data_IF_925182419812
#
_entry.id   IF_925182419812
#
_cell.length_a   1.000
_cell.length_b   1.000
_cell.length_c   1.000
_cell.angle_alpha   90.00
_cell.angle_beta   90.00
_cell.angle_gamma   90.00
#
_symmetry.space_group_name_H-M   'P 1'
#
loop_
_entity.id
_entity.type
_entity.pdbx_description
1 polymer ?
#
# COMPACT_ATOMS: atom_id res chain seq x y z
N UNK A 1 -22.85 -9.03 71.47
CA UNK A 1 -21.67 -8.69 71.15
C UNK A 1 -21.19 -8.87 70.02
N UNK A 2 -21.18 -7.56 69.13
CA UNK A 2 -20.06 -7.21 68.19
C UNK A 2 -20.26 -7.71 66.81
N UNK A 3 -20.99 -7.04 65.91
CA UNK A 3 -20.78 -6.64 64.38
C UNK A 3 -20.58 -7.50 62.97
N UNK A 4 -21.29 -7.04 62.07
CA UNK A 4 -20.93 -6.99 60.85
C UNK A 4 -21.02 -8.15 59.58
N UNK A 5 -21.23 -8.26 58.74
CA UNK A 5 -21.67 -7.16 57.68
C UNK A 5 -22.48 -7.36 56.23
N UNK A 6 -23.08 -5.66 55.68
CA UNK A 6 -23.64 -5.83 54.47
C UNK A 6 -22.99 -7.00 53.27
N UNK A 7 -23.78 -7.50 52.28
CA UNK A 7 -24.81 -7.28 51.48
C UNK A 7 -24.01 -6.02 49.99
N UNK A 8 -24.28 -6.90 48.80
CA UNK A 8 -24.29 -6.13 47.80
C UNK A 8 -23.98 -5.65 46.76
N UNK A 9 -23.70 -6.48 45.62
CA UNK A 9 -23.43 -6.21 44.50
C UNK A 9 -23.23 -4.43 43.90
N UNK A 10 -22.56 -4.17 43.40
CA UNK A 10 -23.10 -2.89 42.69
C UNK A 10 -21.96 -2.07 41.67
N UNK A 11 -22.28 -1.80 40.87
CA UNK A 11 -21.18 -1.37 39.63
C UNK A 11 -20.46 0.27 40.24
N UNK A 12 -19.34 0.06 39.60
CA UNK A 12 -18.77 1.12 40.17
C UNK A 12 -19.11 2.39 38.92
N UNK A 13 -19.84 3.46 39.37
CA UNK A 13 -20.09 4.63 38.69
C UNK A 13 -19.70 5.72 38.88
N UNK A 14 -18.50 6.33 38.92
CA UNK A 14 -17.48 7.49 39.32
C UNK A 14 -18.56 8.66 39.12
N UNK A 15 -19.39 9.13 39.94
CA UNK A 15 -19.60 10.42 40.16
C UNK A 15 -19.38 11.49 40.01
N UNK A 16 -18.75 12.34 38.98
CA UNK A 16 -18.33 13.89 39.34
C UNK A 16 -19.35 15.36 40.14
N UNK A 17 -18.89 15.47 40.93
CA UNK A 17 -20.09 16.43 41.27
C UNK A 17 -19.88 17.45 40.84
N UNK A 18 -20.79 18.50 39.66
CA UNK A 18 -20.69 19.39 39.78
C UNK A 18 -21.57 20.46 40.75
N UNK A 19 -21.05 21.07 41.40
CA UNK A 19 -21.82 22.36 42.38
C UNK A 19 -22.12 23.35 41.18
N UNK A 20 -23.60 22.88 41.53
CA UNK A 20 -23.76 24.57 40.52
C UNK A 20 -24.76 25.92 41.51
N UNK A 21 -24.34 26.45 42.07
CA UNK A 21 -24.71 27.53 42.61
C UNK A 21 -24.41 29.22 41.92
N UNK A 22 -25.08 29.71 41.36
CA UNK A 22 -25.20 30.53 40.92
C UNK A 22 -25.60 31.29 39.44
N UNK A 23 -26.82 31.41 40.10
CA UNK A 23 -28.20 32.20 38.70
C UNK A 23 -27.71 33.34 39.09
N UNK A 24 -27.26 33.54 37.18
CA UNK A 24 -26.80 34.84 36.50
C UNK A 24 -27.15 34.89 35.11
N UNK A 25 -28.06 35.55 34.69
CA UNK A 25 -28.53 35.47 33.49
C UNK A 25 -27.23 36.16 32.65
N UNK A 26 -26.60 35.55 31.72
CA UNK A 26 -25.08 36.34 30.59
C UNK A 26 -25.83 35.27 29.72
N UNK A 27 -26.47 36.50 28.44
CA UNK A 27 -26.37 35.79 27.03
C UNK A 27 -25.06 35.82 26.91
N UNK A 28 -24.64 34.82 25.88
CA UNK A 28 -23.76 34.76 24.58
C UNK A 28 -23.12 33.86 24.87
N UNK A 29 -22.84 32.39 23.33
CA UNK A 29 -22.15 31.77 23.25
C UNK A 29 -21.20 30.52 24.23
N UNK A 30 -21.98 29.23 24.04
CA UNK A 30 -21.32 27.91 24.63
C UNK A 30 -20.15 28.22 23.26
N UNK A 31 -19.07 28.35 23.76
CA UNK A 31 -17.62 27.76 22.90
C UNK A 31 -17.66 26.33 23.56
N UNK A 32 -17.97 25.68 22.59
CA UNK A 32 -17.66 24.68 22.19
C UNK A 32 -16.62 24.22 22.66
N UNK A 33 -15.36 22.93 22.86
CA UNK A 33 -14.13 22.99 22.65
C UNK A 33 -14.24 22.67 20.99
N UNK A 34 -13.17 23.18 20.55
CA UNK A 34 -12.81 22.28 19.20
C UNK A 34 -12.30 21.23 19.38
N UNK A 35 -13.13 20.47 19.13
CA UNK A 35 -12.39 19.11 18.95
C UNK A 35 -11.08 19.26 18.04
N UNK A 36 -10.03 19.08 18.20
CA UNK A 36 -8.95 19.33 17.28
C UNK A 36 -9.17 17.85 16.32
N UNK A 37 -9.82 18.80 15.17
CA UNK A 37 -9.93 17.85 14.03
C UNK A 37 -8.49 17.09 14.02
N UNK A 38 -8.85 15.89 14.47
CA UNK A 38 -7.19 14.93 14.02
C UNK A 38 -7.11 14.63 12.76
N UNK A 39 -5.94 14.76 11.97
CA UNK A 39 -5.45 15.52 10.43
C UNK A 39 -5.82 13.91 9.95
N UNK A 40 -7.04 13.70 9.29
CA UNK A 40 -7.71 12.43 8.46
C UNK A 40 -6.33 12.29 8.24
N UNK A 41 -5.70 10.71 8.24
CA UNK A 41 -4.28 10.18 7.91
C UNK A 41 -4.48 9.45 6.22
N UNK A 42 -4.15 10.12 5.49
CA UNK A 42 -4.27 9.63 4.24
C UNK A 42 -4.24 8.48 3.38
N UNK A 43 -5.19 7.36 3.13
CA UNK A 43 -4.84 6.53 2.81
C UNK A 43 -3.58 6.12 2.07
N UNK A 44 -2.49 5.30 2.40
CA UNK A 44 -1.13 5.34 1.59
C UNK A 44 -0.68 3.81 1.77
N UNK A 45 0.53 3.35 0.89
CA UNK A 45 1.09 2.18 1.30
C UNK A 45 2.33 2.70 0.16
N UNK A 46 3.67 2.30 0.99
CA UNK A 46 5.11 1.99 -0.16
C UNK A 46 4.96 0.58 0.82
N UNK A 47 5.41 -0.08 -1.29
CA UNK A 47 5.65 -1.64 -0.16
C UNK A 47 7.05 -1.80 -1.50
N UNK A 48 7.97 -2.77 -1.45
CA UNK A 48 8.74 -2.94 -2.51
C UNK A 48 9.14 -4.35 -2.43
N UNK A 49 10.04 -5.03 -3.14
CA UNK A 49 10.49 -6.15 -3.64
C UNK A 49 11.83 -6.17 -3.81
N UNK A 50 12.86 -7.11 -2.81
CA UNK A 50 14.39 -6.78 -2.66
C UNK A 50 14.41 -8.19 -3.20
N UNK A 51 13.93 -9.08 -3.92
CA UNK A 51 13.73 -10.08 -4.39
C UNK A 51 13.97 -10.12 -5.86
N UNK A 52 14.60 -10.33 -6.91
CA UNK A 52 14.61 -10.26 -8.74
C UNK A 52 13.11 -11.30 -9.27
N UNK A 53 12.89 -11.10 -9.94
CA UNK A 53 11.86 -11.80 -10.48
C UNK A 53 11.99 -12.04 -11.92
N UNK A 54 12.40 -13.31 -12.36
CA UNK A 54 12.36 -13.67 -13.81
C UNK A 54 11.55 -14.66 -14.07
N UNK A 55 10.58 -14.05 -15.15
CA UNK A 55 9.64 -14.98 -15.72
C UNK A 55 9.75 -16.51 -16.43
N UNK A 56 9.16 -17.51 -15.90
CA UNK A 56 9.32 -18.68 -16.74
C UNK A 56 8.91 -18.83 -17.96
N UNK A 57 7.87 -18.31 -18.04
CA UNK A 57 6.79 -18.38 -19.06
C UNK A 57 7.03 -16.96 -19.65
N UNK A 58 6.47 -16.59 -21.12
CA UNK A 58 5.86 -15.44 -21.47
C UNK A 58 4.00 -15.13 -21.05
N UNK A 59 3.62 -16.02 -20.22
CA UNK A 59 2.34 -15.16 -19.41
C UNK A 59 2.38 -14.52 -18.68
N UNK A 60 1.69 -13.49 -18.34
CA UNK A 60 1.73 -12.80 -17.24
C UNK A 60 1.49 -13.55 -15.71
N UNK A 61 2.46 -12.92 -14.83
CA UNK A 61 2.26 -13.57 -13.65
C UNK A 61 2.26 -11.93 -12.48
N UNK A 62 1.89 -12.76 -11.23
CA UNK A 62 1.80 -11.13 -10.43
C UNK A 62 3.33 -10.74 -9.68
N UNK A 63 3.80 -8.99 -9.80
CA UNK A 63 4.64 -9.32 -9.42
C UNK A 63 4.14 -8.84 -7.59
N UNK A 64 5.12 -9.98 -6.99
CA UNK A 64 5.23 -9.59 -5.46
C UNK A 64 6.24 -8.94 -4.91
N UNK A 65 5.47 -8.71 -3.02
CA UNK A 65 6.17 -7.58 -2.84
C UNK A 65 6.87 -8.40 -1.30
N UNK A 66 7.75 -7.69 -0.85
CA UNK A 66 8.21 -8.97 0.68
C UNK A 66 8.59 -7.88 1.75
N UNK A 67 7.88 -6.41 1.37
CA UNK A 67 9.02 -5.43 2.21
C UNK A 67 7.16 -4.16 2.39
N UNK A 68 6.70 -4.30 3.42
CA UNK A 68 5.91 -3.21 3.48
C UNK A 68 6.76 -2.02 4.36
N UNK A 69 7.35 -1.24 3.40
CA UNK A 69 8.51 0.02 3.43
C UNK A 69 7.17 1.28 4.17
N UNK A 70 6.04 1.34 4.30
CA UNK A 70 5.35 2.17 4.70
C UNK A 70 3.54 1.97 4.56
N UNK A 71 2.50 1.49 5.71
CA UNK A 71 1.44 1.45 5.34
C UNK A 71 0.90 2.43 6.35
N UNK A 72 -0.31 2.98 6.63
CA UNK A 72 -0.97 3.79 7.22
C UNK A 72 -2.82 3.06 6.97
N UNK A 73 -3.84 4.07 7.80
CA UNK A 73 -5.47 3.16 7.81
C UNK A 73 -5.68 3.24 6.42
N UNK A 74 -6.40 2.37 6.37
CA UNK A 74 -7.31 2.94 4.20
C UNK A 74 -6.51 1.70 3.21
N UNK A 75 -5.23 1.19 3.92
CA UNK A 75 -4.94 0.13 3.19
C UNK A 75 -4.15 -1.15 3.94
N UNK A 76 -4.26 -2.36 3.19
CA UNK A 76 -3.62 -3.33 3.71
C UNK A 76 -3.16 -4.40 2.65
N UNK A 77 -1.75 -5.07 3.08
CA UNK A 77 -0.93 -5.76 2.31
C UNK A 77 -0.41 -6.77 3.48
N UNK A 78 0.09 -8.05 2.92
CA UNK A 78 0.43 -9.63 3.52
C UNK A 78 2.00 -9.37 2.60
N UNK A 79 2.88 -9.49 3.13
CA UNK A 79 4.23 -10.46 2.78
C UNK A 79 4.47 -11.80 3.39
N UNK A 80 3.67 -12.04 3.21
CA UNK A 80 3.63 -13.75 3.64
C UNK A 80 2.33 -14.86 2.96
N UNK A 81 1.24 -13.77 2.76
CA UNK A 81 0.09 -14.08 1.99
C UNK A 81 -0.62 -13.16 0.44
N UNK A 82 -0.85 -13.96 -0.66
CA UNK A 82 -0.95 -12.93 -1.56
C UNK A 82 0.03 -11.73 -1.71
N UNK A 83 0.98 -12.34 -1.67
CA UNK A 83 2.20 -10.91 -1.62
C UNK A 83 2.02 -10.04 -2.85
N UNK A 84 1.46 -10.49 -3.72
CA UNK A 84 0.92 -9.37 -5.07
C UNK A 84 0.03 -8.09 -4.58
N UNK A 85 -1.08 -8.64 -3.91
CA UNK A 85 -2.83 -8.06 -3.85
C UNK A 85 -2.00 -6.78 -2.30
N UNK A 86 -2.58 -5.43 -3.08
CA UNK A 86 -2.76 -4.60 -1.97
C UNK A 86 -4.22 -4.11 -2.31
N UNK A 87 -5.08 -4.04 -0.36
CA UNK A 87 -6.51 -4.32 -0.38
C UNK A 87 -6.53 -3.41 -0.13
N UNK A 88 -7.66 -2.32 -0.85
CA UNK A 88 -8.21 -0.92 -0.50
C UNK A 88 -9.37 -0.77 0.87
N UNK A 89 -9.22 -0.30 1.93
CA UNK A 89 -10.24 -0.38 2.49
C UNK A 89 -11.46 0.81 2.92
N UNK A 90 -10.85 1.24 2.15
CA UNK A 90 -11.39 2.93 1.88
C UNK A 90 -11.47 3.51 0.65
N UNK A 91 -12.87 3.86 0.40
CA UNK A 91 -13.68 3.92 -0.83
C UNK A 91 -13.04 5.35 -1.24
N UNK A 92 -12.83 5.46 -2.30
CA UNK A 92 -12.03 6.77 -3.13
C UNK A 92 -11.34 6.79 -4.33
N UNK A 93 -10.14 8.20 -4.91
CA UNK A 93 -9.57 7.95 -6.40
C UNK A 93 -8.37 7.58 -5.90
N UNK A 94 -7.41 7.22 -6.26
CA UNK A 94 -6.14 6.67 -5.61
C UNK A 94 -5.25 6.69 -6.76
N UNK A 95 -4.20 7.29 -6.60
CA UNK A 95 -2.97 7.84 -7.20
C UNK A 95 -1.91 6.36 -6.85
N UNK A 96 -1.80 5.45 -8.23
CA UNK A 96 -1.26 4.39 -8.06
C UNK A 96 0.43 4.20 -8.95
N UNK A 97 1.36 3.56 -9.04
CA UNK A 97 2.47 3.90 -9.36
C UNK A 97 3.52 2.82 -8.74
N UNK A 98 3.51 1.67 -10.11
CA UNK A 98 3.98 0.40 -9.79
C UNK A 98 5.80 0.96 -10.71
N UNK A 99 6.65 0.80 -10.09
CA UNK A 99 7.70 0.53 -10.30
C UNK A 99 8.74 -0.20 -10.17
N UNK A 100 9.12 -0.66 -11.52
CA UNK A 100 10.29 -2.00 -11.83
C UNK A 100 11.59 -1.66 -12.04
N UNK A 101 12.88 -2.41 -11.66
CA UNK A 101 13.68 -1.97 -12.18
C UNK A 101 13.48 -3.27 -12.92
N UNK A 102 13.54 -2.88 -14.03
CA UNK A 102 14.10 -3.79 -15.66
C UNK A 102 14.80 -4.16 -16.08
N UNK A 103 15.57 -5.22 -16.18
CA UNK A 103 16.75 -5.29 -16.25
C UNK A 103 16.79 -7.52 -17.08
N UNK A 104 17.84 -7.69 -17.44
CA UNK A 104 18.22 -9.47 -17.88
C UNK A 104 19.90 -9.75 -16.87
N UNK A 105 19.37 -11.00 -16.93
CA UNK A 105 20.82 -11.55 -16.12
C UNK A 105 22.06 -12.25 -17.44
N UNK A 106 21.22 -12.60 -18.41
CA UNK A 106 21.99 -12.83 -19.62
C UNK A 106 21.69 -13.15 -20.76
N UNK A 107 21.72 -13.22 -22.07
CA UNK A 107 22.02 -13.19 -23.82
C UNK A 107 22.39 -12.11 -24.05
N UNK A 108 22.28 -11.62 -25.15
CA UNK A 108 22.55 -10.37 -25.90
C UNK A 108 21.67 -10.01 -26.96
N UNK A 109 20.52 -10.69 -27.21
CA UNK A 109 18.87 -10.82 -27.58
C UNK A 109 18.18 -9.83 -27.09
N UNK A 110 17.01 -9.07 -27.78
CA UNK A 110 15.90 -8.00 -27.61
C UNK A 110 15.22 -9.02 -26.82
N UNK A 111 15.25 -8.05 -25.60
CA UNK A 111 14.01 -8.93 -24.91
C UNK A 111 13.18 -7.92 -24.56
N UNK A 112 11.49 -7.69 -24.36
CA UNK A 112 10.74 -6.87 -24.42
C UNK A 112 9.89 -7.32 -23.01
N UNK A 113 9.73 -6.35 -21.94
CA UNK A 113 9.28 -6.40 -20.30
C UNK A 113 7.93 -5.50 -20.32
N UNK A 114 6.89 -6.09 -20.20
CA UNK A 114 5.55 -5.66 -19.92
C UNK A 114 5.72 -4.87 -18.30
N UNK A 115 4.66 -4.37 -17.90
CA UNK A 115 4.48 -3.92 -16.54
C UNK A 115 3.05 -3.02 -16.51
N UNK A 116 2.25 -3.73 -16.04
CA UNK A 116 0.65 -2.70 -16.08
C UNK A 116 0.33 -3.10 -14.66
N UNK A 117 -1.09 -2.81 -14.49
CA UNK A 117 -1.94 -3.10 -13.23
C UNK A 117 -3.28 -3.55 -13.39
N UNK A 118 -3.40 -4.60 -12.09
CA UNK A 118 -4.53 -5.23 -11.92
C UNK A 118 -5.58 -4.90 -11.19
N UNK A 119 -6.83 -4.62 -11.12
CA UNK A 119 -7.61 -4.27 -10.09
C UNK A 119 -8.73 -5.64 -10.22
N UNK A 120 -9.10 -6.57 -8.98
CA UNK A 120 -10.01 -7.47 -9.14
C UNK A 120 -9.84 -8.67 -9.46
N UNK A 121 -8.33 -9.08 -10.06
CA UNK A 121 -8.37 -10.05 -11.43
C UNK A 121 -7.99 -9.78 -12.64
N UNK A 122 -9.21 -8.03 -13.20
CA UNK A 122 -9.01 -7.60 -14.29
C UNK A 122 -7.75 -7.00 -14.55
N UNK A 123 -7.36 -6.60 -15.66
CA UNK A 123 -6.41 -5.73 -16.35
C UNK A 123 -6.52 -4.06 -16.12
N UNK A 124 -6.39 -2.94 -15.46
CA UNK A 124 -6.61 -1.93 -15.72
C UNK A 124 -6.16 -1.50 -17.55
N UNK A 125 -7.44 -0.96 -17.91
CA UNK A 125 -6.95 -0.37 -19.27
C UNK A 125 -6.33 1.09 -19.22
N UNK A 126 -4.94 1.05 -20.11
CA UNK A 126 -4.51 1.64 -20.77
C UNK A 126 -2.77 2.01 -19.55
N UNK A 127 -3.22 1.16 -18.58
CA UNK A 127 -2.11 1.29 -17.69
C UNK A 127 -0.52 0.51 -18.47
N UNK A 128 -0.57 -0.46 -19.43
CA UNK A 128 0.76 -1.39 -20.02
C UNK A 128 1.54 -0.56 -20.54
N UNK A 129 3.01 -0.59 -19.45
CA UNK A 129 4.12 0.06 -20.10
C UNK A 129 5.20 -1.37 -20.61
N UNK A 130 6.23 -0.95 -21.59
CA UNK A 130 7.16 -1.31 -22.08
C UNK A 130 7.99 -1.07 -21.74
N UNK A 131 9.25 -1.86 -21.62
CA UNK A 131 11.04 -1.28 -21.65
C UNK A 131 11.46 -2.76 -22.70
N UNK A 132 12.46 -2.45 -23.13
CA UNK A 132 12.95 -3.37 -24.39
C UNK A 132 14.49 -3.07 -23.63
N UNK A 133 15.18 -4.54 -23.26
CA UNK A 133 16.44 -4.19 -22.55
C UNK A 133 17.19 -5.65 -23.75
N UNK A 134 19.03 -5.51 -24.19
CA UNK A 134 19.34 -5.92 -25.11
C UNK A 134 20.95 -6.71 -24.29
N UNK A 135 21.33 -6.15 -23.40
CA UNK A 135 22.56 -6.51 -22.47
C UNK A 135 22.45 -6.54 -21.19
N UNK A 136 22.61 -7.42 -20.50
CA UNK A 136 22.35 -8.06 -19.39
C UNK A 136 22.86 -6.54 -18.07
N UNK A 137 24.02 -5.84 -19.00
CA UNK A 137 24.02 -4.33 -18.12
C UNK A 137 23.40 -3.73 -18.52
N UNK A 138 22.40 -3.49 -18.83
CA UNK A 138 21.13 -2.83 -19.28
C UNK A 138 20.01 -2.58 -17.85
N UNK A 139 19.99 -1.87 -17.23
CA UNK A 139 18.80 -1.67 -16.36
C UNK A 139 18.27 -0.19 -16.20
N UNK A 140 16.55 -0.58 -16.87
CA UNK A 140 16.16 1.01 -16.44
C UNK A 140 14.38 0.57 -15.79
N UNK A 141 14.08 1.81 -15.25
CA UNK A 141 12.90 1.65 -14.33
C UNK A 141 12.03 2.00 -15.38
N UNK A 142 11.06 1.11 -15.23
CA UNK A 142 9.58 0.97 -15.86
C UNK A 142 8.48 1.04 -14.89
N UNK A 143 8.01 2.58 -15.50
CA UNK A 143 6.79 2.34 -14.47
C UNK A 143 5.22 2.54 -15.08
N UNK A 144 5.04 1.82 -14.19
CA UNK A 144 3.17 1.75 -15.01
C UNK A 144 2.48 2.38 -13.62
N UNK A 145 1.34 3.75 -14.05
CA UNK A 145 0.83 4.18 -13.21
C UNK A 145 -0.45 4.86 -13.56
N UNK A 146 -1.37 4.74 -12.65
CA UNK A 146 -2.70 5.24 -13.37
C UNK A 146 -3.92 5.96 -11.50
N UNK A 147 -4.45 7.08 -11.95
CA UNK A 147 -5.62 7.37 -10.82
C UNK A 147 -6.81 6.48 -11.14
N UNK A 148 -7.50 5.49 -10.21
CA UNK A 148 -8.48 4.65 -10.38
C UNK A 148 -9.54 4.92 -9.08
N UNK A 149 -10.48 4.90 -9.64
CA UNK A 149 -11.77 4.96 -8.71
C UNK A 149 -11.72 3.31 -8.02
N UNK A 150 -11.62 3.36 -6.69
CA UNK A 150 -11.51 2.24 -6.15
C UNK A 150 -12.87 2.10 -4.36
N UNK A 151 -13.29 0.97 -4.55
CA UNK A 151 -13.94 0.30 -3.78
C UNK A 151 -13.41 0.02 -2.48
N UNK A 152 -14.09 0.07 -1.43
CA UNK A 152 -13.54 -1.15 -0.17
C UNK A 152 -13.48 -2.32 -0.61
N UNK A 153 -12.29 -2.92 -0.17
CA UNK A 153 -11.95 -4.63 -0.58
C UNK A 153 -11.52 -4.91 -1.95
N UNK A 154 -11.19 -3.39 -2.82
CA UNK A 154 -10.65 -3.51 -4.08
C UNK A 154 -9.62 -4.01 -3.81
N UNK A 155 -8.88 -5.10 -4.47
CA UNK A 155 -7.33 -5.74 -4.77
C UNK A 155 -6.79 -5.10 -5.89
N UNK A 156 -5.77 -4.60 -5.89
CA UNK A 156 -4.40 -3.91 -6.87
C UNK A 156 -3.32 -4.72 -6.86
N UNK A 157 -2.82 -5.21 -7.60
CA UNK A 157 -1.84 -6.03 -7.82
C UNK A 157 -0.59 -5.13 -9.18
N UNK A 158 0.68 -5.46 -9.07
CA UNK A 158 1.24 -5.06 -10.59
C UNK A 158 1.80 -6.32 -11.14
N UNK A 159 1.57 -6.80 -12.60
CA UNK A 159 1.37 -7.13 -13.82
C UNK A 159 2.66 -7.65 -14.51
N UNK A 160 3.78 -8.68 -14.90
CA UNK A 160 4.86 -8.34 -15.79
C UNK A 160 4.64 -9.27 -16.58
N UNK A 161 5.18 -9.37 -17.58
CA UNK A 161 5.29 -10.50 -18.46
C UNK A 161 6.53 -10.34 -19.20
N UNK A 162 7.00 -10.92 -20.31
CA UNK A 162 8.36 -11.13 -21.14
C UNK A 162 8.62 -11.93 -22.27
N UNK A 163 9.20 -11.19 -23.13
CA UNK A 163 8.68 -12.15 -24.44
C UNK A 163 9.69 -13.21 -24.47
N UNK A 164 10.62 -13.46 -23.43
CA UNK A 164 11.76 -14.36 -23.95
C UNK A 164 11.89 -15.29 -22.05
N UNK A 165 11.84 -16.29 -22.51
CA UNK A 165 12.36 -16.44 -21.07
C UNK A 165 13.96 -17.21 -20.80
N UNK A 166 14.49 -17.50 -21.99
CA UNK A 166 15.76 -18.39 -22.41
C UNK A 166 17.21 -17.14 -21.62
N UNK A 167 16.84 -15.84 -20.85
CA UNK A 167 17.71 -14.47 -21.04
C UNK A 167 17.37 -14.40 -19.56
N UNK A 168 17.16 -14.75 -19.07
CA UNK A 168 16.88 -14.14 -17.29
C UNK A 168 16.57 -12.63 -17.63
N UNK A 169 14.89 -12.24 -18.25
CA UNK A 169 14.16 -10.88 -18.60
C UNK A 169 13.59 -10.65 -17.44
N UNK A 170 13.33 -9.48 -16.84
CA UNK A 170 12.08 -9.10 -15.53
C UNK A 170 12.53 -8.01 -15.32
N UNK A 171 12.41 -8.77 -13.63
CA UNK A 171 12.85 -7.20 -12.80
C UNK A 171 14.08 -7.78 -12.21
N UNK A 172 14.72 -7.07 -11.68
CA UNK A 172 16.66 -7.10 -11.03
C UNK A 172 16.03 -6.37 -9.85
N UNK A 173 16.78 -7.26 -8.55
CA UNK A 173 17.48 -6.23 -7.59
C UNK A 173 18.75 -6.34 -7.10
N UNK A 174 19.39 -5.36 -7.13
CA UNK A 174 20.74 -4.73 -7.29
C UNK A 174 20.79 -4.36 -5.87
N UNK A 175 21.97 -4.28 -5.03
CA UNK A 175 22.61 -4.31 -3.75
C UNK A 175 24.33 -3.80 -4.24
N UNK A 176 24.47 -2.81 -4.21
CA UNK A 176 25.30 -2.01 -4.45
C UNK A 176 26.55 -1.51 -3.25
N UNK A 177 27.53 -1.96 -2.98
CA UNK A 177 28.47 -1.33 -2.31
C UNK A 177 28.46 -0.25 -1.12
N UNK A 178 28.20 0.19 -0.30
CA UNK A 178 27.98 1.02 0.33
C UNK A 178 26.61 2.22 0.14
N UNK A 179 25.97 1.42 -0.75
CA UNK A 179 24.71 2.17 -1.43
C UNK A 179 23.23 1.61 -0.64
N UNK A 180 21.88 2.32 -0.94
CA UNK A 180 20.64 1.64 -0.50
C UNK A 180 20.23 0.14 -1.68
N UNK A 181 19.91 -0.55 -1.29
CA UNK A 181 19.45 -1.66 -2.05
C UNK A 181 18.57 -0.88 -3.16
N UNK A 182 18.57 -1.63 -4.54
CA UNK A 182 18.04 -0.83 -5.66
C UNK A 182 16.70 -1.86 -5.67
N UNK A 183 15.43 -2.02 -5.11
CA UNK A 183 14.56 -2.98 -5.56
C UNK A 183 14.44 -3.64 -6.79
N UNK A 184 13.65 -4.03 -7.10
CA UNK A 184 13.37 -5.17 -8.07
C UNK A 184 12.10 -4.33 -8.64
N UNK A 185 11.31 -3.99 -7.22
CA UNK A 185 10.07 -3.39 -7.90
C UNK A 185 9.53 -2.50 -6.44
N UNK A 186 9.59 -1.19 -6.86
CA UNK A 186 8.33 -0.20 -5.69
C UNK A 186 7.13 -0.22 -6.16
N UNK A 187 6.05 -0.21 -5.41
CA UNK A 187 4.60 -0.24 -5.53
C UNK A 187 4.72 1.33 -4.57
N UNK A 188 3.83 1.95 -5.22
CA UNK A 188 3.17 3.36 -4.30
C UNK A 188 1.91 3.20 -4.59
N UNK A 189 0.22 3.45 -3.70
CA UNK A 189 -0.91 3.66 -3.36
C UNK A 189 -0.90 4.82 -2.50
N UNK A 190 -1.51 5.67 -2.96
CA UNK A 190 -2.04 6.97 -2.04
C UNK A 190 -3.22 7.59 -2.50
N UNK A 191 -4.70 7.97 -1.65
CA UNK A 191 -5.81 8.20 -1.69
C UNK A 191 -5.47 9.66 -2.13
N UNK A 192 -6.37 10.66 -3.04
CA UNK A 192 -6.17 11.61 -3.68
C UNK A 192 -7.29 12.31 -3.80
N UNK A 193 -8.81 11.61 -3.41
CA UNK A 193 -9.76 12.44 -3.56
C UNK A 193 -11.00 11.25 -2.85
N UNK A 194 -11.84 11.79 -2.08
CA UNK A 194 -13.04 10.53 -1.94
C UNK A 194 -14.09 10.85 -2.66
#
# INVERSE_FOLDING_TARGET
MVMSGLRGNGKVVILAILATTGLAAISGTIVAPLAFAQNAVTPAAQLSSTESLQPTDTMPVVVTMNSNDYINEGITHSNTTNTGDVIVNEAGAYLIVAAGQVGKTSGDTLCNVDLWLRQNGEDVANSNTRASVISANDTVVLVSQAILPLNQNDTINAMISVSATDQGCGLINTTPPGEPNIPSMIFSIAKISD
#
